data_IF_615811187136
#
_entry.id   IF_615811187136
#
_cell.length_a   1.000
_cell.length_b   1.000
_cell.length_c   1.000
_cell.angle_alpha   90.00
_cell.angle_beta   90.00
_cell.angle_gamma   90.00
#
_symmetry.space_group_name_H-M   'P 1'
#
loop_
_entity.id
_entity.type
_entity.pdbx_description
1 polymer ?
#
# COMPACT_ATOMS: atom_id res chain seq x y z
N UNK A 1 24.03 2.46 -2.26
CA UNK A 1 23.83 2.12 -0.59
C UNK A 1 23.54 3.48 0.16
N UNK A 2 22.38 2.86 0.03
CA UNK A 2 21.47 3.43 1.55
C UNK A 2 22.19 3.29 2.82
N UNK A 3 22.41 4.16 3.59
CA UNK A 3 23.00 4.34 5.13
C UNK A 3 21.82 3.18 5.61
N UNK A 4 22.23 2.29 6.68
CA UNK A 4 21.50 1.39 7.60
C UNK A 4 21.52 2.58 9.02
N UNK A 5 20.19 3.32 9.20
CA UNK A 5 20.06 4.43 10.24
C UNK A 5 20.10 3.33 11.78
N UNK A 6 20.51 2.75 11.96
CA UNK A 6 20.80 2.11 13.56
C UNK A 6 21.69 1.19 13.39
N UNK A 7 22.96 1.28 14.32
CA UNK A 7 23.89 0.22 14.56
C UNK A 7 24.35 -1.07 15.31
N UNK A 8 22.50 -1.35 15.42
CA UNK A 8 22.65 -2.70 16.12
C UNK A 8 20.99 -3.44 15.95
N UNK A 9 20.85 -3.95 14.75
CA UNK A 9 19.42 -4.22 13.96
C UNK A 9 19.72 -6.00 14.15
N UNK A 10 19.30 -6.99 15.14
CA UNK A 10 19.09 -8.17 15.18
C UNK A 10 18.57 -8.77 13.72
N UNK A 11 20.07 -9.84 13.51
CA UNK A 11 19.09 -10.18 11.71
C UNK A 11 18.12 -11.13 11.63
N UNK A 12 17.78 -10.27 10.12
CA UNK A 12 16.55 -10.39 9.64
C UNK A 12 16.26 -12.01 9.61
N UNK A 13 15.31 -12.39 9.76
CA UNK A 13 14.60 -13.68 8.78
C UNK A 13 15.02 -13.53 7.60
N UNK A 14 15.75 -14.77 7.21
CA UNK A 14 16.37 -14.91 5.95
C UNK A 14 15.70 -14.66 4.74
N UNK A 15 14.40 -14.58 4.79
CA UNK A 15 13.37 -14.35 3.54
C UNK A 15 12.93 -12.90 3.42
N UNK A 16 13.28 -12.22 4.69
CA UNK A 16 12.35 -10.96 4.83
C UNK A 16 12.59 -9.63 4.01
N UNK A 17 12.02 -9.13 3.36
CA UNK A 17 12.68 -8.16 2.31
C UNK A 17 11.76 -6.69 2.76
N UNK A 18 11.14 -6.56 3.70
CA UNK A 18 10.93 -5.12 4.28
C UNK A 18 10.47 -5.79 5.98
N UNK A 19 11.34 -5.16 7.06
CA UNK A 19 11.38 -5.54 8.55
C UNK A 19 11.17 -3.83 9.64
N UNK A 20 10.30 -3.93 9.87
CA UNK A 20 9.77 -2.79 10.92
C UNK A 20 9.71 -3.97 12.13
N UNK A 21 10.68 -3.06 13.22
CA UNK A 21 10.89 -3.53 14.30
C UNK A 21 10.77 -1.94 15.44
N UNK A 22 9.94 -2.34 16.57
CA UNK A 22 9.61 -1.19 17.38
C UNK A 22 9.14 0.14 17.14
N UNK A 23 8.69 0.12 16.30
CA UNK A 23 8.51 1.47 15.23
C UNK A 23 7.74 2.23 16.02
N UNK A 24 7.77 3.19 16.38
CA UNK A 24 6.54 4.16 17.23
C UNK A 24 6.94 5.57 16.20
N UNK A 25 6.06 6.18 16.17
CA UNK A 25 6.09 7.86 16.12
C UNK A 25 5.01 8.71 16.45
N UNK A 26 6.02 9.92 17.58
CA UNK A 26 5.03 10.72 17.29
C UNK A 26 4.83 12.11 16.94
N UNK A 27 4.17 12.70 16.80
CA UNK A 27 4.01 13.80 15.91
C UNK A 27 3.90 14.98 17.11
N UNK A 28 4.82 15.98 17.17
CA UNK A 28 4.74 17.39 17.62
C UNK A 28 4.27 18.76 17.47
N UNK A 29 3.10 18.95 17.33
CA UNK A 29 2.24 20.28 16.96
C UNK A 29 2.19 21.32 17.80
N UNK A 30 3.08 22.05 17.80
CA UNK A 30 3.05 23.70 19.12
C UNK A 30 2.79 22.75 21.03
N UNK A 31 1.60 22.59 21.35
CA UNK A 31 1.69 22.21 22.56
C UNK A 31 1.15 21.09 22.86
N UNK A 32 0.47 20.35 21.45
CA UNK A 32 -0.04 19.05 21.67
C UNK A 32 0.77 18.19 20.85
N UNK A 33 1.19 16.91 21.49
CA UNK A 33 1.60 15.48 20.88
C UNK A 33 0.71 14.35 20.52
N UNK A 34 0.73 13.91 19.49
CA UNK A 34 -0.16 13.10 18.82
C UNK A 34 0.97 11.78 18.98
N UNK A 35 1.05 10.82 19.54
CA UNK A 35 1.38 9.45 19.47
C UNK A 35 0.53 8.76 18.28
N UNK A 36 0.91 8.25 16.91
CA UNK A 36 -0.09 8.12 15.98
C UNK A 36 1.08 6.33 15.99
N UNK A 37 1.79 6.02 16.09
CA UNK A 37 2.40 4.83 16.11
C UNK A 37 3.30 4.28 17.55
N UNK A 38 3.09 2.86 18.23
CA UNK A 38 3.32 2.87 19.22
C UNK A 38 4.06 1.10 19.31
N UNK A 39 5.34 0.60 19.51
CA UNK A 39 6.22 -0.32 19.36
C UNK A 39 5.45 -1.55 18.29
N UNK A 40 5.31 -1.27 16.92
CA UNK A 40 5.40 -1.74 15.49
C UNK A 40 5.89 -2.44 15.27
N UNK A 41 5.87 -3.66 14.74
CA UNK A 41 6.63 -4.71 14.55
C UNK A 41 5.93 -5.50 13.33
N UNK A 42 6.85 -5.57 12.53
CA UNK A 42 5.99 -6.28 10.80
C UNK A 42 7.16 -6.61 10.14
N UNK A 43 7.58 -7.95 9.57
CA UNK A 43 8.25 -8.66 8.94
C UNK A 43 6.93 -9.22 7.52
N UNK A 44 7.39 -8.44 6.52
CA UNK A 44 7.18 -8.78 5.02
C UNK A 44 8.03 -9.74 4.13
N UNK A 45 7.76 -10.49 3.79
CA UNK A 45 8.95 -11.48 3.22
C UNK A 45 8.60 -11.55 1.68
N UNK A 46 10.01 -12.03 0.54
CA UNK A 46 10.06 -11.49 -0.57
C UNK A 46 8.97 -11.86 -1.31
N UNK A 47 8.41 -11.17 -2.50
CA UNK A 47 7.44 -11.86 -3.14
C UNK A 47 5.80 -11.63 -2.42
N UNK A 48 5.76 -11.22 -1.26
CA UNK A 48 4.70 -11.70 -0.20
C UNK A 48 3.48 -10.24 -0.37
N UNK A 49 2.27 -10.72 -1.00
CA UNK A 49 1.05 -9.33 -0.33
C UNK A 49 0.28 -9.28 0.68
N UNK A 50 1.27 -8.52 1.69
CA UNK A 50 0.30 -7.77 3.17
C UNK A 50 -0.82 -6.95 2.49
N UNK A 51 -1.99 -7.18 3.40
CA UNK A 51 -2.95 -6.34 3.51
C UNK A 51 -2.66 -5.54 4.88
N UNK A 52 -2.57 -3.98 5.13
CA UNK A 52 -3.03 -4.01 6.72
C UNK A 52 -4.26 -3.07 6.79
N UNK A 53 -5.29 -3.27 7.43
CA UNK A 53 -6.42 -3.00 7.98
C UNK A 53 -6.21 -2.14 9.50
N UNK A 54 -7.26 -1.39 9.30
CA UNK A 54 -7.76 -1.03 10.81
C UNK A 54 -8.34 0.27 10.70
N UNK A 55 -8.75 0.83 12.08
CA UNK A 55 -9.54 1.94 12.01
C UNK A 55 -8.85 3.29 11.23
N UNK A 56 -9.72 4.14 10.68
CA UNK A 56 -9.45 5.61 10.15
C UNK A 56 -8.20 6.40 11.30
N UNK A 57 -6.88 6.61 11.07
CA UNK A 57 -6.48 7.59 11.63
C UNK A 57 -5.72 6.67 12.98
N UNK A 58 -5.32 5.54 12.46
CA UNK A 58 -4.83 4.82 13.62
C UNK A 58 -3.93 4.61 13.19
N UNK A 59 -3.09 5.06 12.38
CA UNK A 59 -1.53 5.27 11.57
C UNK A 59 -1.16 4.33 10.59
N UNK A 60 -1.74 4.19 9.77
CA UNK A 60 -1.43 2.87 8.40
C UNK A 60 -0.82 3.75 7.28
N UNK A 61 -1.19 4.81 6.77
CA UNK A 61 -0.26 5.72 6.13
C UNK A 61 0.86 5.99 6.54
N UNK A 62 0.95 6.61 8.29
CA UNK A 62 2.23 6.91 8.95
C UNK A 62 3.31 5.64 8.45
N UNK A 63 2.98 4.40 8.85
CA UNK A 63 3.44 3.03 8.94
C UNK A 63 4.25 3.52 7.53
N UNK A 64 3.07 3.37 6.43
CA UNK A 64 3.46 2.89 4.94
C UNK A 64 4.60 4.18 4.54
N UNK A 65 4.53 5.56 5.34
CA UNK A 65 5.41 6.39 4.75
C UNK A 65 6.88 5.91 5.52
N UNK A 66 6.61 5.98 6.54
CA UNK A 66 8.06 5.45 6.91
C UNK A 66 8.44 4.34 6.50
N UNK A 67 7.65 3.13 5.98
CA UNK A 67 8.81 2.44 5.23
C UNK A 67 9.08 2.69 3.80
N UNK A 68 8.46 3.30 3.38
CA UNK A 68 8.74 4.66 2.13
C UNK A 68 9.61 5.28 2.65
N UNK A 69 10.21 5.53 3.41
CA UNK A 69 11.90 6.97 3.87
C UNK A 69 11.15 7.74 3.19
N UNK A 70 10.12 7.97 3.30
CA UNK A 70 9.27 9.52 3.01
C UNK A 70 8.86 10.14 4.32
N UNK A 71 9.27 9.42 5.29
CA UNK A 71 8.57 10.30 6.97
C UNK A 71 9.88 9.33 8.17
N UNK A 72 10.76 9.93 8.84
CA UNK A 72 11.31 9.33 9.80
C UNK A 72 10.60 8.61 11.14
N UNK A 73 10.65 7.46 11.46
CA UNK A 73 10.40 7.14 12.68
C UNK A 73 10.65 7.94 13.93
N UNK A 74 10.02 7.93 15.18
CA UNK A 74 10.26 8.54 16.20
C UNK A 74 11.21 7.62 17.27
N UNK A 75 10.69 6.18 16.96
CA UNK A 75 11.56 5.02 17.96
C UNK A 75 11.46 3.97 17.03
N UNK A 76 12.53 3.21 16.94
CA UNK A 76 12.74 2.18 16.44
C UNK A 76 13.03 2.01 15.02
N UNK A 77 13.40 0.89 14.23
CA UNK A 77 13.53 0.75 12.88
C UNK A 77 12.72 0.21 11.78
N UNK A 78 13.45 0.91 10.40
CA UNK A 78 12.77 0.16 8.96
C UNK A 78 13.98 -0.59 8.16
N UNK A 79 14.01 -1.57 7.63
CA UNK A 79 15.09 -2.16 7.02
C UNK A 79 14.25 -2.06 5.56
N UNK A 80 14.95 -2.11 4.72
CA UNK A 80 14.35 -2.32 3.13
C UNK A 80 15.50 -2.66 2.55
N UNK A 81 15.28 -4.19 2.41
CA UNK A 81 16.23 -5.20 1.23
C UNK A 81 15.79 -5.46 -0.07
N UNK A 82 16.49 -4.41 -1.14
CA UNK A 82 16.47 -4.61 -2.67
C UNK A 82 17.41 -5.22 -3.40
N UNK A 83 17.41 -5.72 -3.82
CA UNK A 83 18.64 -6.14 -4.93
C UNK A 83 19.63 -4.80 -5.31
N UNK A 84 20.85 -5.25 -5.34
CA UNK A 84 22.11 -3.85 -5.59
C UNK A 84 22.12 -3.48 -6.67
N UNK A 85 21.41 -3.87 -7.80
CA UNK A 85 20.98 -3.23 -9.35
C UNK A 85 19.17 -2.50 -9.25
N UNK A 86 18.73 -2.84 -7.81
CA UNK A 86 17.34 -2.09 -7.80
C UNK A 86 17.71 -0.48 -7.75
N UNK A 87 17.27 0.17 -8.84
CA UNK A 87 17.88 1.67 -9.14
C UNK A 87 16.71 2.24 -8.00
N UNK A 88 15.09 1.74 -7.96
CA UNK A 88 14.19 2.14 -7.27
C UNK A 88 13.98 1.62 -6.36
N UNK A 89 14.03 1.18 -4.79
CA UNK A 89 13.61 0.46 -3.98
C UNK A 89 12.19 -0.05 -4.19
N UNK A 90 11.36 1.30 -4.28
CA UNK A 90 10.03 0.86 -3.57
C UNK A 90 9.07 1.99 -4.23
N UNK A 91 7.84 1.83 -5.03
CA UNK A 91 6.94 3.01 -5.62
C UNK A 91 6.07 2.90 -4.85
N UNK A 92 5.06 4.39 -4.84
CA UNK A 92 4.10 4.20 -3.76
C UNK A 92 2.95 4.79 -4.90
N UNK A 93 1.69 4.35 -4.15
CA UNK A 93 0.65 4.38 -4.89
C UNK A 93 -0.19 5.61 -3.49
N UNK A 94 -1.08 6.68 -3.67
CA UNK A 94 -1.31 7.16 -3.07
C UNK A 94 -2.43 7.28 -3.04
N UNK A 95 -3.42 7.66 -1.83
CA UNK A 95 -5.20 7.71 -1.58
C UNK A 95 -5.17 8.64 -2.65
N UNK A 96 -5.19 9.70 -2.78
CA UNK A 96 -5.30 11.03 -3.82
C UNK A 96 -5.08 11.25 -5.01
N UNK A 97 -4.70 9.71 -5.20
CA UNK A 97 -3.98 9.66 -7.12
C UNK A 97 -2.36 10.38 -7.36
N UNK A 98 -2.08 11.42 -6.67
CA UNK A 98 -1.20 12.27 -6.88
C UNK A 98 -0.64 12.57 -8.27
N UNK A 99 -1.66 12.62 -9.20
CA UNK A 99 -1.44 12.65 -10.35
C UNK A 99 -1.20 14.12 -10.85
N UNK A 100 -0.16 14.64 -11.92
CA UNK A 100 -0.25 16.22 -12.14
C UNK A 100 -1.45 16.41 -12.77
N UNK A 101 -1.86 17.60 -12.59
CA UNK A 101 -3.07 18.03 -13.45
C UNK A 101 -2.63 18.84 -14.62
N UNK A 102 -1.21 19.08 -14.68
CA UNK A 102 -0.66 20.07 -16.22
C UNK A 102 0.05 18.71 -16.64
N UNK A 103 0.61 17.77 -16.76
CA UNK A 103 1.10 16.50 -17.40
C UNK A 103 -0.61 15.67 -18.13
N UNK A 104 0.05 15.47 -19.33
CA UNK A 104 -0.40 14.35 -19.97
C UNK A 104 -0.47 12.81 -19.19
N UNK A 105 -1.67 12.26 -19.51
CA UNK A 105 -1.81 10.95 -19.24
C UNK A 105 -0.12 10.02 -19.11
N UNK A 106 0.40 10.21 -20.44
CA UNK A 106 1.74 9.71 -21.04
C UNK A 106 2.84 10.42 -20.08
N UNK A 107 2.90 11.40 -19.79
CA UNK A 107 3.84 11.92 -19.19
C UNK A 107 4.18 11.83 -17.46
N UNK A 108 2.57 11.85 -16.75
CA UNK A 108 2.16 11.06 -15.41
C UNK A 108 2.75 9.93 -15.36
N UNK A 109 2.33 8.95 -16.44
CA UNK A 109 3.19 7.82 -16.39
C UNK A 109 4.62 7.53 -16.36
N UNK A 110 5.27 8.21 -17.43
CA UNK A 110 6.60 8.70 -17.53
C UNK A 110 7.70 9.34 -16.27
N UNK A 111 6.87 10.18 -15.60
CA UNK A 111 7.52 10.75 -14.53
C UNK A 111 7.95 9.92 -13.47
N UNK A 112 7.23 8.52 -13.60
CA UNK A 112 8.01 7.58 -12.35
C UNK A 112 9.26 7.01 -13.47
N UNK A 113 9.93 6.94 -14.65
CA UNK A 113 11.17 6.87 -14.88
C UNK A 113 11.95 7.88 -15.30
N UNK A 114 11.63 9.37 -14.89
CA UNK A 114 12.90 10.56 -15.13
C UNK A 114 14.06 10.52 -14.48
N UNK A 115 14.00 9.47 -13.37
CA UNK A 115 15.13 9.29 -12.23
C UNK A 115 16.21 8.03 -13.46
N UNK A 116 15.55 7.69 -13.74
CA UNK A 116 16.60 6.36 -14.44
C UNK A 116 17.29 7.20 -15.86
N UNK A 117 18.15 6.09 -15.86
CA UNK A 117 19.05 6.99 -16.63
C UNK A 117 18.63 6.54 -18.38
N UNK A 118 17.22 6.28 -18.64
CA UNK A 118 16.64 5.22 -19.36
C UNK A 118 16.77 6.30 -20.94
N UNK A 119 17.02 5.26 -22.04
CA UNK A 119 16.93 5.94 -23.34
C UNK A 119 15.19 6.47 -24.00
N UNK A 120 15.25 7.40 -24.08
CA UNK A 120 13.49 8.22 -24.49
C UNK A 120 13.13 7.27 -25.69
N UNK A 121 13.78 6.02 -26.25
CA UNK A 121 12.59 5.36 -26.87
C UNK A 121 12.26 3.63 -25.93
N UNK A 122 13.11 3.73 -24.89
CA UNK A 122 12.69 2.83 -23.69
C UNK A 122 11.69 3.02 -23.07
N UNK A 123 11.50 4.43 -22.45
CA UNK A 123 10.76 5.10 -21.81
C UNK A 123 9.41 5.11 -22.35
N UNK A 124 9.95 5.49 -23.92
CA UNK A 124 7.87 5.60 -24.75
C UNK A 124 7.57 4.09 -24.81
N UNK A 125 8.40 2.82 -24.87
CA UNK A 125 7.65 1.63 -25.50
C UNK A 125 7.12 0.90 -24.03
N UNK A 126 8.14 1.44 -22.25
CA UNK A 126 7.55 1.18 -21.32
C UNK A 126 6.41 1.73 -21.32
N UNK A 127 5.81 3.40 -21.10
CA UNK A 127 4.95 3.81 -20.75
C UNK A 127 3.27 3.30 -21.64
N UNK A 128 4.17 3.17 -23.21
CA UNK A 128 3.17 2.46 -23.74
C UNK A 128 2.64 0.89 -23.49
N UNK A 129 3.23 0.87 -22.92
CA UNK A 129 2.89 -0.95 -22.21
C UNK A 129 1.73 -1.06 -21.14
N UNK A 130 2.49 0.18 -20.35
CA UNK A 130 1.51 0.04 -18.82
C UNK A 130 0.16 1.08 -19.40
N UNK A 131 0.38 1.75 -20.46
CA UNK A 131 -1.09 2.41 -21.55
C UNK A 131 -1.97 1.19 -21.55
N UNK A 132 -1.61 1.13 -22.40
CA UNK A 132 -2.21 -0.44 -23.13
C UNK A 132 -2.56 -1.84 -22.47
N UNK A 133 -2.10 -2.06 -20.93
CA UNK A 133 -2.12 -2.81 -19.84
C UNK A 133 -3.41 -2.88 -19.18
N UNK A 134 -3.55 -1.14 -18.70
CA UNK A 134 -4.38 -1.02 -17.92
C UNK A 134 -5.75 0.33 -18.75
N UNK A 135 -5.85 -0.05 -19.93
CA UNK A 135 -7.07 0.65 -20.94
C UNK A 135 -7.10 1.72 -21.09
N UNK A 136 -5.62 2.51 -21.40
CA UNK A 136 -5.55 3.73 -21.40
C UNK A 136 -4.74 4.60 -22.61
N UNK A 137 -4.53 3.90 -23.43
CA UNK A 137 -3.51 3.84 -24.95
C UNK A 137 -4.38 5.05 -25.53
N UNK A 138 -6.18 5.12 -25.86
CA UNK A 138 -6.70 6.20 -26.33
C UNK A 138 -6.70 7.60 -25.47
N UNK A 139 -5.90 7.66 -24.07
CA UNK A 139 -5.70 8.60 -23.73
C UNK A 139 -4.53 9.20 -23.16
N UNK A 140 -3.31 8.79 -24.03
CA UNK A 140 -2.39 9.17 -23.33
C UNK A 140 -1.85 10.32 -23.94
N UNK A 141 -2.60 11.16 -24.72
CA UNK A 141 -2.11 12.27 -24.75
C UNK A 141 -3.07 13.16 -23.42
N UNK A 142 -4.31 13.10 -23.10
CA UNK A 142 -5.26 13.70 -22.26
C UNK A 142 -4.93 14.08 -21.14
N UNK A 143 -5.56 15.36 -20.48
CA UNK A 143 -5.22 15.71 -19.21
C UNK A 143 -5.50 14.84 -18.32
N UNK A 144 -5.34 15.16 -16.82
CA UNK A 144 -6.37 14.37 -16.32
C UNK A 144 -7.81 15.28 -15.67
N UNK A 145 -7.96 16.08 -15.97
CA UNK A 145 -9.18 16.90 -16.01
C UNK A 145 -10.40 16.15 -16.86
N UNK A 146 -9.65 15.35 -17.81
CA UNK A 146 -10.88 14.69 -18.81
C UNK A 146 -10.70 13.48 -18.30
N UNK A 147 -10.43 12.74 -17.56
CA UNK A 147 -10.76 11.46 -17.16
C UNK A 147 -11.61 11.15 -15.58
N UNK A 148 -12.29 10.13 -15.97
CA UNK A 148 -12.58 9.77 -14.65
C UNK A 148 -12.23 9.15 -13.45
N UNK A 149 -12.65 8.83 -12.50
CA UNK A 149 -12.16 8.66 -11.32
C UNK A 149 -11.27 7.60 -11.54
N UNK A 150 -11.56 5.83 -11.95
CA UNK A 150 -11.10 5.06 -12.22
C UNK A 150 -9.61 5.12 -12.98
N UNK A 151 -10.24 6.26 -14.36
CA UNK A 151 -9.19 6.22 -15.30
C UNK A 151 -7.94 7.22 -14.47
N UNK A 152 -8.32 7.94 -13.77
CA UNK A 152 -6.86 8.77 -12.53
C UNK A 152 -6.21 7.90 -11.85
N UNK A 153 -7.50 6.93 -11.31
CA UNK A 153 -6.35 5.25 -10.64
C UNK A 153 -5.23 4.95 -11.14
N UNK A 154 -6.47 4.40 -12.63
CA UNK A 154 -5.28 3.60 -13.18
C UNK A 154 -3.83 3.81 -13.79
N UNK A 155 -4.21 5.34 -14.07
CA UNK A 155 -2.71 6.38 -13.98
C UNK A 155 -2.12 5.93 -13.01
N UNK A 156 -2.26 6.45 -12.03
CA UNK A 156 -1.48 6.53 -10.32
C UNK A 156 -1.10 5.30 -10.02
N UNK A 157 -1.71 4.02 -10.80
CA UNK A 157 -1.28 2.74 -10.79
C UNK A 157 -0.14 2.56 -11.71
N UNK A 158 -0.44 2.79 -12.82
CA UNK A 158 0.31 3.01 -14.33
C UNK A 158 2.29 3.72 -14.08
N UNK A 159 1.93 4.62 -13.37
CA UNK A 159 3.10 5.44 -13.00
C UNK A 159 4.05 4.70 -11.86
N UNK A 160 3.05 3.61 -10.88
CA UNK A 160 4.08 3.25 -9.66
C UNK A 160 4.47 2.26 -10.89
N UNK A 161 3.75 1.50 -11.32
CA UNK A 161 3.86 -0.33 -12.16
C UNK A 161 5.36 0.33 -13.26
N UNK A 162 5.39 1.27 -13.75
CA UNK A 162 6.41 1.26 -14.68
C UNK A 162 7.67 1.51 -14.60
N UNK A 163 7.91 1.90 -13.17
CA UNK A 163 9.03 1.84 -12.48
C UNK A 163 10.05 0.59 -12.31
N UNK A 164 8.98 -0.18 -12.27
CA UNK A 164 9.37 -1.90 -11.84
C UNK A 164 10.32 -2.10 -10.73
N UNK A 165 9.65 -1.39 -10.16
CA UNK A 165 10.05 -1.60 -8.82
C UNK A 165 9.63 -2.75 -7.94
N UNK A 166 10.67 -3.44 -7.11
CA UNK A 166 10.60 -4.66 -6.55
C UNK A 166 9.44 -4.70 -5.29
N UNK A 167 9.54 -3.38 -4.52
CA UNK A 167 8.80 -2.76 -3.60
C UNK A 167 7.18 -1.98 -3.76
N UNK A 168 5.79 -2.33 -3.76
CA UNK A 168 5.29 -1.74 -4.13
C UNK A 168 3.84 -1.34 -2.82
N UNK A 169 3.83 -0.13 -2.36
CA UNK A 169 3.45 0.40 -1.28
C UNK A 169 2.11 1.30 -2.28
N UNK A 170 0.98 0.72 -1.40
CA UNK A 170 -0.24 1.38 -1.94
C UNK A 170 -1.40 2.22 -0.47
N UNK A 171 -1.69 3.30 -0.56
CA UNK A 171 -2.30 3.62 1.10
C UNK A 171 -4.01 3.75 -0.10
N UNK A 172 -4.69 3.16 0.55
CA UNK A 172 -6.36 2.86 -0.13
C UNK A 172 -6.14 3.19 -1.35
N UNK A 173 -5.84 2.43 -2.08
CA UNK A 173 -5.68 3.03 -3.75
C UNK A 173 -7.43 3.11 -4.34
N UNK A 174 -8.74 2.53 -3.41
CA UNK A 174 -9.39 2.27 -4.11
C UNK A 174 -10.28 3.27 -3.45
N UNK A 175 -10.41 4.01 -2.55
CA UNK A 175 -11.05 4.28 -1.41
C UNK A 175 -12.18 5.43 -1.93
N UNK A 176 -11.76 6.17 -2.70
CA UNK A 176 -12.49 7.31 -3.83
C UNK A 176 -13.24 7.06 -5.01
N UNK A 177 -13.61 5.18 -5.11
CA UNK A 177 -14.33 4.80 -6.18
C UNK A 177 -15.79 4.48 -5.76
N UNK A 178 -16.62 4.41 -6.81
CA UNK A 178 -17.69 3.89 -6.49
C UNK A 178 -17.63 1.89 -6.59
N UNK A 179 -19.02 1.44 -6.35
CA UNK A 179 -18.47 -0.20 -5.70
C UNK A 179 -18.06 -0.49 -6.71
N UNK A 180 -18.49 -0.97 -8.12
CA UNK A 180 -18.64 -1.23 -9.46
C UNK A 180 -17.38 -1.09 -9.65
N UNK A 181 -16.88 0.03 -10.15
CA UNK A 181 -15.57 0.39 -10.40
C UNK A 181 -14.48 -0.39 -9.78
N UNK A 182 -14.61 -0.06 -8.38
CA UNK A 182 -13.62 -0.39 -7.37
C UNK A 182 -13.21 -1.96 -7.64
N UNK A 183 -14.35 -2.57 -7.93
CA UNK A 183 -14.13 -4.31 -8.27
C UNK A 183 -13.23 -4.82 -8.92
N UNK A 184 -13.81 -3.96 -10.35
CA UNK A 184 -12.94 -4.48 -11.60
C UNK A 184 -11.67 -3.98 -10.93
N UNK A 185 -11.50 -2.57 -10.33
CA UNK A 185 -9.81 -2.41 -10.27
C UNK A 185 -9.58 -3.46 -9.53
N UNK A 186 -9.81 -3.76 -8.40
CA UNK A 186 -9.41 -5.70 -7.65
C UNK A 186 -9.22 -6.47 -8.27
N UNK A 187 -9.74 -6.73 -9.10
CA UNK A 187 -9.51 -8.11 -10.17
C UNK A 187 -8.45 -7.51 -11.15
N UNK A 188 -8.25 -6.29 -11.59
CA UNK A 188 -7.22 -6.14 -12.64
C UNK A 188 -6.19 -5.72 -12.09
N UNK A 189 -5.60 -5.41 -11.11
CA UNK A 189 -4.55 -5.49 -9.78
C UNK A 189 -4.06 -7.11 -9.33
N UNK A 190 -5.41 -7.80 -8.81
CA UNK A 190 -4.96 -8.93 -8.71
C UNK A 190 -4.34 -9.79 -9.75
N UNK A 191 -4.70 -9.84 -11.10
CA UNK A 191 -4.35 -10.37 -12.25
C UNK A 191 -2.50 -9.88 -12.46
N UNK A 192 -2.54 -8.65 -12.31
CA UNK A 192 -1.19 -7.90 -12.89
C UNK A 192 -0.23 -8.49 -11.62
N UNK A 193 -0.49 -8.35 -10.74
CA UNK A 193 -0.06 -8.92 -9.22
C UNK A 193 0.55 -10.30 -9.58
N UNK A 194 -0.35 -11.25 -9.90
CA UNK A 194 -0.02 -12.70 -10.06
C UNK A 194 0.48 -13.00 -11.01
N UNK A 195 1.09 -12.04 -12.66
CA UNK A 195 1.86 -11.97 -13.55
C UNK A 195 3.43 -11.73 -12.82
N UNK A 196 3.06 -10.55 -11.92
CA UNK A 196 4.37 -9.92 -11.69
C UNK A 196 5.32 -10.75 -10.39
N UNK A 197 4.43 -10.72 -9.38
CA UNK A 197 5.08 -11.30 -8.12
C UNK A 197 6.04 -10.03 -7.44
N UNK A 198 5.55 -9.25 -6.79
CA UNK A 198 6.47 -8.39 -6.17
C UNK A 198 6.05 -7.94 -4.54
N UNK A 199 6.66 -7.89 -3.92
CA UNK A 199 6.46 -7.21 -2.31
C UNK A 199 5.22 -6.03 -2.14
N UNK A 200 4.23 -6.65 -1.75
CA UNK A 200 3.33 -5.27 -1.57
C UNK A 200 2.72 -5.28 -0.46
N UNK A 201 2.96 -3.71 0.34
CA UNK A 201 2.14 -3.50 1.58
C UNK A 201 0.80 -2.81 0.71
N UNK A 202 -0.42 -3.45 1.17
CA UNK A 202 -1.81 -2.81 0.92
C UNK A 202 -2.73 -2.05 2.00
N UNK A 203 -2.58 -0.70 1.50
CA UNK A 203 -3.35 -0.16 3.01
C UNK A 203 -5.08 -0.19 2.05
N UNK A 204 -5.46 -0.80 3.25
CA UNK A 204 -7.40 -0.59 2.92
C UNK A 204 -8.24 -0.96 4.60
N UNK A 205 -9.25 0.17 3.91
CA UNK A 205 -10.63 -0.35 4.96
C UNK A 205 -11.05 -1.41 5.00
N UNK A 206 -11.32 -1.87 4.15
CA UNK A 206 -12.23 -3.26 3.15
C UNK A 206 -11.75 -3.85 3.22
N UNK A 207 -12.37 -5.43 4.19
CA UNK A 207 -12.11 -6.73 4.76
C UNK A 207 -12.11 -7.49 3.16
N UNK A 208 -13.24 -7.14 2.30
CA UNK A 208 -13.38 -8.53 1.02
C UNK A 208 -12.10 -7.45 0.33
N UNK A 209 -11.61 -6.60 0.16
CA UNK A 209 -10.33 -6.48 -0.40
C UNK A 209 -8.95 -7.17 -0.27
N UNK A 210 -9.23 -6.60 1.70
CA UNK A 210 -8.21 -6.99 2.24
C UNK A 210 -7.71 -9.10 1.87
N UNK A 211 -8.81 -9.61 1.65
CA UNK A 211 -9.29 -10.86 2.11
C UNK A 211 -8.73 -11.42 0.18
N UNK A 212 -9.33 -10.58 -0.93
CA UNK A 212 -8.77 -11.33 -2.20
C UNK A 212 -7.71 -10.60 -2.58
N UNK A 213 -6.95 -9.90 -2.07
CA UNK A 213 -5.55 -9.20 -2.76
C UNK A 213 -4.86 -10.04 -1.78
N UNK A 214 -4.67 -10.11 -0.56
CA UNK A 214 -3.70 -10.51 0.63
C UNK A 214 -3.52 -11.77 0.60
N UNK A 215 -2.18 -12.19 0.77
CA UNK A 215 -1.84 -13.43 1.25
C UNK A 215 -1.29 -13.43 2.72
N UNK A 216 -1.71 -12.43 3.34
CA UNK A 216 -1.95 -12.06 5.06
C UNK A 216 -2.33 -10.80 4.87
N UNK A 217 -3.34 -10.91 5.88
CA UNK A 217 -4.15 -9.39 6.67
C UNK A 217 -3.61 -9.56 7.91
N UNK A 218 -3.06 -8.12 7.87
CA UNK A 218 -2.32 -7.34 9.21
C UNK A 218 -2.94 -6.68 10.00
N UNK A 219 -3.99 -6.64 10.91
CA UNK A 219 -4.54 -5.72 11.60
C UNK A 219 -3.83 -4.90 12.68
N UNK A 220 -4.56 -3.40 12.81
CA UNK A 220 -3.82 -2.45 13.34
C UNK A 220 -4.91 -1.93 14.31
N UNK A 221 -4.73 -1.45 15.53
CA UNK A 221 -5.52 -1.12 16.85
C UNK A 221 -5.64 0.47 16.27
N UNK A 222 -6.72 0.63 17.31
CA UNK A 222 -7.22 2.58 17.30
C UNK A 222 -6.15 2.92 17.50
N UNK A 223 -5.74 4.49 17.61
CA UNK A 223 -4.43 5.14 18.15
C UNK A 223 -4.34 5.26 19.73
N UNK A 224 -2.64 5.16 20.15
CA UNK A 224 -1.46 4.63 19.27
C UNK A 224 -1.96 3.68 18.43
N UNK A 225 -1.74 3.33 16.90
CA UNK A 225 -1.70 1.91 16.10
C UNK A 225 -0.52 1.22 16.28
N UNK A 226 -0.85 0.04 16.99
CA UNK A 226 -0.30 -1.39 16.99
C UNK A 226 -0.54 -2.87 16.49
N UNK A 227 -0.04 -3.22 15.92
CA UNK A 227 -0.29 -4.44 15.60
C UNK A 227 -1.37 -5.65 16.47
N UNK A 228 -2.25 -5.73 16.25
CA UNK A 228 -3.09 -6.49 17.09
C UNK A 228 -3.83 -8.39 16.39
N UNK A 229 -3.11 -8.70 15.42
CA UNK A 229 -3.72 -9.11 14.64
C UNK A 229 -3.07 -9.55 13.22
N UNK A 230 -2.80 -10.57 12.81
CA UNK A 230 -1.74 -11.33 12.01
C UNK A 230 -2.60 -12.04 11.48
N UNK A 231 -2.67 -13.14 10.10
CA UNK A 231 -3.70 -13.59 9.46
C UNK A 231 -3.35 -14.17 8.34
N UNK A 232 -3.03 -15.52 8.10
CA UNK A 232 -2.57 -15.68 6.45
C UNK A 232 -3.86 -15.88 6.01
N UNK A 233 -4.06 -15.75 4.43
CA UNK A 233 -5.84 -15.64 3.78
C UNK A 233 -5.48 -17.41 3.34
N UNK A 234 -6.58 -18.67 3.57
CA UNK A 234 -6.32 -19.64 3.29
C UNK A 234 -5.86 -19.99 1.98
N UNK A 235 -6.49 -19.06 0.87
CA UNK A 235 -6.78 -19.01 -0.58
C UNK A 235 -5.48 -19.19 -1.16
N UNK A 236 -5.27 -19.76 -2.05
CA UNK A 236 -4.52 -20.49 -3.08
C UNK A 236 -4.05 -19.82 -3.91
N UNK A 237 -2.63 -18.92 -4.78
CA UNK A 237 -2.95 -18.82 -6.01
C UNK A 237 -2.55 -19.96 -7.16
N UNK A 238 -3.63 -19.37 -8.53
CA UNK A 238 -4.20 -18.22 -8.79
C UNK A 238 -5.41 -17.69 -8.64
N UNK A 239 -5.59 -16.84 -7.94
CA UNK A 239 -6.67 -16.59 -7.60
C UNK A 239 -7.91 -15.43 -8.29
N UNK A 240 -9.28 -16.26 -7.87
CA UNK A 240 -10.12 -15.25 -8.85
C UNK A 240 -11.09 -14.51 -7.68
N UNK A 241 -11.96 -13.96 -7.84
CA UNK A 241 -13.05 -13.24 -7.47
C UNK A 241 -13.80 -13.70 -6.84
N UNK A 242 -14.08 -15.21 -7.53
CA UNK A 242 -15.40 -16.00 -6.91
C UNK A 242 -15.04 -16.92 -5.57
N UNK A 243 -14.08 -16.48 -5.05
CA UNK A 243 -13.74 -17.03 -3.47
C UNK A 243 -14.75 -15.90 -2.84
N UNK A 244 -15.47 -14.92 -3.03
CA UNK A 244 -15.91 -14.09 -2.12
C UNK A 244 -17.58 -14.99 -1.66
N UNK A 245 -17.56 -16.06 -2.66
CA UNK A 245 -19.00 -16.52 -2.49
C UNK A 245 -18.76 -18.26 -1.58
N UNK A 246 -17.65 -17.98 -0.79
CA UNK A 246 -16.92 -19.25 0.02
C UNK A 246 -17.47 -19.01 1.35
N UNK A 247 -17.72 -19.99 1.99
CA UNK A 247 -17.72 -19.87 3.68
C UNK A 247 -16.44 -19.59 4.11
N UNK A 248 -15.63 -20.26 3.48
CA UNK A 248 -14.28 -19.61 4.60
C UNK A 248 -13.80 -18.71 4.22
N UNK A 249 -14.62 -17.39 2.98
CA UNK A 249 -14.40 -15.69 2.91
C UNK A 249 -15.30 -15.13 4.10
N UNK A 250 -16.51 -15.86 3.86
CA UNK A 250 -17.28 -14.75 4.87
C UNK A 250 -16.88 -15.34 6.52
N UNK A 251 -16.29 -16.80 6.74
CA UNK A 251 -15.69 -16.92 7.62
C UNK A 251 -14.78 -15.75 8.42
N UNK A 252 -13.58 -16.03 7.32
CA UNK A 252 -12.50 -14.69 7.73
C UNK A 252 -12.33 -13.50 7.74
N UNK A 253 -13.65 -13.23 6.84
CA UNK A 253 -14.19 -11.72 6.79
C UNK A 253 -14.75 -11.49 8.70
N UNK A 254 -15.48 -12.37 8.68
CA UNK A 254 -16.16 -12.02 10.06
C UNK A 254 -15.29 -12.34 11.50
N UNK A 255 -13.88 -13.08 11.14
CA UNK A 255 -13.09 -12.81 12.20
C UNK A 255 -12.37 -11.69 11.92
N UNK A 256 -11.71 -11.28 11.11
CA UNK A 256 -11.15 -9.94 11.48
C UNK A 256 -12.14 -9.01 11.53
N UNK A 257 -13.82 -9.22 11.37
CA UNK A 257 -14.62 -8.03 11.57
C UNK A 257 -14.42 -7.94 12.95
N UNK A 258 -14.62 -8.80 13.55
CA UNK A 258 -14.23 -9.18 15.24
C UNK A 258 -13.54 -8.31 15.44
N UNK A 259 -12.51 -8.69 15.71
CA UNK A 259 -11.16 -8.19 16.08
C UNK A 259 -10.84 -6.56 15.54
N UNK A 260 -11.26 -5.86 14.62
CA UNK A 260 -11.56 -4.15 14.05
C UNK A 260 -12.56 -4.09 15.45
N UNK A 261 -13.92 -4.54 15.16
CA UNK A 261 -15.05 -3.77 15.91
C UNK A 261 -14.77 -3.79 17.50
N UNK A 262 -13.90 -4.36 18.51
CA UNK A 262 -13.54 -4.17 19.75
C UNK A 262 -12.43 -2.98 19.51
N UNK A 263 -11.35 -2.49 18.71
CA UNK A 263 -11.24 -1.44 18.46
C UNK A 263 -12.04 -0.03 18.02
N UNK A 264 -12.94 -0.33 17.08
CA UNK A 264 -13.95 1.14 17.04
C UNK A 264 -14.20 1.05 18.13
N UNK A 265 -15.36 0.06 18.48
CA UNK A 265 -16.11 0.49 20.03
C UNK A 265 -14.96 1.14 20.96
N UNK A 266 -14.24 1.03 21.33
CA UNK A 266 -12.79 1.67 22.43
C UNK A 266 -12.64 3.12 21.82
N UNK A 267 -12.49 3.26 20.50
CA UNK A 267 -11.86 4.85 19.79
C UNK A 267 -12.88 5.83 19.68
N UNK A 268 -14.11 4.98 19.58
CA UNK A 268 -15.44 6.21 19.88
C UNK A 268 -15.79 6.47 20.67
N UNK A 269 -15.20 5.37 22.31
CA UNK A 269 -15.90 6.23 23.42
C UNK A 269 -14.66 7.36 24.05
N UNK A 270 -13.46 6.90 23.70
CA UNK A 270 -12.10 8.35 24.13
C UNK A 270 -12.15 10.04 23.39
N UNK A 271 -13.09 9.64 21.98
CA UNK A 271 -14.06 10.56 21.32
C UNK A 271 -14.65 11.28 21.91
N UNK A 272 -15.51 10.88 22.93
CA UNK A 272 -16.66 11.35 23.43
C UNK A 272 -16.49 12.18 25.27
N UNK A 273 -15.09 11.39 25.41
CA UNK A 273 -14.51 11.95 27.13
C UNK A 273 -13.67 13.47 26.67
N UNK A 274 -13.21 13.72 25.90
CA UNK A 274 -12.31 14.87 25.74
C UNK A 274 -12.97 15.87 24.95
N UNK A 275 -14.26 15.72 24.55
CA UNK A 275 -15.53 16.38 23.99
C UNK A 275 -16.18 16.81 24.92
N UNK A 276 -16.16 16.31 26.64
CA UNK A 276 -16.70 16.90 27.91
C UNK A 276 -15.82 18.17 28.55
#
# INVERSE_FOLDING_TARGET
>A
MFASLAPDAAPLAEDSRISVRDVGKVYVGGRKQVEALRGVDLEIADNEFVCLVGPSGCGKSTLLRIIADLQRPSTGAVTVLTDAKAIRPSAVVFQDYSIYPWKTVADNVAFGLLSLDLPRREVKDRVARWLDKLGLSAFADSYPSALSGGMRQRVAIARAMVVESEILLMDEPFAALDAQLRRILQEELLELWQDMRRTVLFITHNLDEAILLGDRVVVMSGRPGRIIGDYRVPFGRPRSAEIRGSAEFAALEEELWQQLRVEVDSTGRDTMEVAS
#
